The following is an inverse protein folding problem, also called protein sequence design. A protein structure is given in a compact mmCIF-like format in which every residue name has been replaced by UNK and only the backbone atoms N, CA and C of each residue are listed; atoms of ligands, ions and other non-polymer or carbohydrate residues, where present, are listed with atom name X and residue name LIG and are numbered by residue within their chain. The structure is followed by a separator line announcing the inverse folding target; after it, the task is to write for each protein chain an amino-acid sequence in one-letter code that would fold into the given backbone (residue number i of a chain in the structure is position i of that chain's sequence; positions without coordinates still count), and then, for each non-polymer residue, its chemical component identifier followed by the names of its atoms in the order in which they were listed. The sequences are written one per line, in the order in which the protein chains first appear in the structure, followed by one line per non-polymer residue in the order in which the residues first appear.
data_IF_897110658754
#
_entry.id   IF_897110658754
#
_cell.length_a   1.000
_cell.length_b   1.000
_cell.length_c   1.000
_cell.angle_alpha   90.00
_cell.angle_beta   90.00
_cell.angle_gamma   90.00
#
_symmetry.space_group_name_H-M   'P 1'
#
loop_
_entity.id
_entity.type
_entity.pdbx_description
1 polymer ?
#
# COMPACT_ATOMS: atom_id res chain seq x y z
N UNK A 1 -7.63 16.80 -1.95
CA UNK A 1 -7.01 15.45 -2.89
C UNK A 1 -8.10 14.52 -2.53
N UNK A 2 -8.67 14.14 -1.39
CA UNK A 2 -9.66 13.51 -1.35
C UNK A 2 -10.48 12.57 -2.54
N UNK A 3 -11.62 13.88 -3.09
CA UNK A 3 -11.82 13.88 -3.68
C UNK A 3 -11.36 13.45 -5.39
N UNK A 4 -10.32 13.50 -5.60
CA UNK A 4 -9.38 12.81 -7.21
C UNK A 4 -8.93 11.50 -6.55
N UNK A 5 -8.47 11.23 -5.14
CA UNK A 5 -8.25 10.20 -4.98
C UNK A 5 -9.99 8.93 -4.97
N UNK A 6 -10.43 9.72 -4.95
CA UNK A 6 -12.10 8.87 -4.81
C UNK A 6 -11.96 8.51 -6.07
N UNK A 7 -11.92 9.40 -7.03
CA UNK A 7 -12.43 8.93 -8.91
C UNK A 7 -11.34 8.06 -9.27
N UNK A 8 -10.33 8.68 -8.91
CA UNK A 8 -8.97 7.80 -9.45
C UNK A 8 -9.03 6.60 -9.39
N UNK A 9 -9.39 5.98 -7.60
CA UNK A 9 -9.61 4.50 -7.18
C UNK A 9 -10.85 3.88 -7.88
N UNK A 10 -12.02 4.46 -7.60
CA UNK A 10 -13.25 3.71 -7.51
C UNK A 10 -14.13 3.53 -8.78
N UNK A 11 -13.90 5.37 -9.27
CA UNK A 11 -14.56 5.75 -10.14
C UNK A 11 -14.00 5.28 -11.77
N UNK A 12 -12.55 5.39 -11.68
CA UNK A 12 -11.52 4.94 -12.72
C UNK A 12 -11.33 3.66 -12.78
N UNK A 13 -10.92 3.09 -11.57
CA UNK A 13 -10.39 1.88 -11.17
C UNK A 13 -8.79 1.56 -11.15
N UNK A 14 -8.19 2.88 -10.99
CA UNK A 14 -6.58 2.69 -11.07
C UNK A 14 -6.03 2.50 -10.23
N UNK A 15 -4.62 1.80 -10.23
CA UNK A 15 -3.74 1.94 -8.91
C UNK A 15 -3.21 3.07 -9.16
N UNK A 16 -3.25 3.57 -7.85
CA UNK A 16 -2.68 4.59 -7.70
C UNK A 16 -1.34 4.67 -6.55
N UNK A 17 -0.24 5.35 -7.34
CA UNK A 17 0.98 5.39 -5.72
C UNK A 17 1.57 6.87 -5.96
N UNK A 18 2.19 7.34 -4.95
CA UNK A 18 2.85 8.68 -4.61
C UNK A 18 2.81 9.17 -6.22
N UNK A 19 3.99 8.31 -6.50
CA UNK A 19 4.02 9.06 -8.24
C UNK A 19 3.26 9.33 -9.22
N UNK A 20 2.29 8.67 -9.07
CA UNK A 20 1.44 9.10 -10.25
C UNK A 20 -0.13 9.55 -9.68
N UNK A 21 0.08 10.30 -8.64
CA UNK A 21 -0.68 11.22 -7.78
C UNK A 21 -0.04 12.87 -8.30
N UNK A 22 1.33 12.62 -7.78
CA UNK A 22 2.24 13.58 -8.30
C UNK A 22 2.25 14.31 -8.81
N UNK A 23 2.39 13.25 -10.02
CA UNK A 23 2.82 13.36 -11.51
C UNK A 23 1.21 13.84 -12.04
N UNK A 24 0.15 13.78 -11.92
CA UNK A 24 -1.22 13.47 -12.28
C UNK A 24 -1.40 15.22 -11.94
N UNK A 25 -1.59 15.74 -10.46
CA UNK A 25 -1.97 16.90 -9.83
C UNK A 25 -0.95 17.93 -10.26
N UNK A 26 -0.05 17.65 -10.51
CA UNK A 26 1.40 18.54 -10.51
C UNK A 26 1.74 19.02 -9.18
N UNK A 27 2.05 17.98 -8.46
CA UNK A 27 1.80 18.61 -6.92
C UNK A 27 3.48 17.86 -6.34
N UNK A 28 4.66 18.18 -4.95
CA UNK A 28 5.39 17.28 -4.97
C UNK A 28 5.03 16.13 -4.18
N UNK A 29 6.09 15.31 -4.04
CA UNK A 29 5.87 13.79 -4.12
C UNK A 29 5.43 13.64 -2.67
N UNK A 30 6.15 14.31 -1.80
CA UNK A 30 5.67 13.85 -0.17
C UNK A 30 4.58 14.37 0.30
N UNK A 31 4.08 15.59 -0.48
CA UNK A 31 2.58 15.51 -0.61
C UNK A 31 1.67 15.33 -1.21
N UNK A 32 1.91 14.27 -1.72
CA UNK A 32 1.28 13.12 -2.77
C UNK A 32 1.17 11.70 -1.68
N UNK A 33 2.17 11.32 -0.82
CA UNK A 33 2.36 10.49 -0.03
C UNK A 33 1.36 11.15 1.09
N UNK A 34 1.73 12.34 2.01
CA UNK A 34 0.55 12.79 2.93
C UNK A 34 -0.75 12.72 2.43
N UNK A 35 -1.05 12.60 1.09
CA UNK A 35 -2.35 12.90 1.18
C UNK A 35 -3.08 11.07 1.16
N UNK A 36 -2.55 10.56 0.52
CA UNK A 36 -2.58 9.09 0.16
C UNK A 36 -2.85 8.01 1.37
N UNK A 37 -1.20 8.74 2.32
CA UNK A 37 -1.86 8.00 3.92
C UNK A 37 -3.18 8.46 4.60
N UNK A 38 -3.48 9.84 4.58
CA UNK A 38 -4.62 10.39 5.26
C UNK A 38 -5.78 9.84 4.15
N UNK A 39 -5.69 9.59 3.34
CA UNK A 39 -6.93 8.87 3.23
C UNK A 39 -6.90 7.55 3.10
N UNK A 40 -6.04 6.61 3.02
CA UNK A 40 -5.83 5.61 3.94
C UNK A 40 -6.50 5.23 5.34
N UNK A 41 -5.53 5.83 6.13
CA UNK A 41 -6.42 6.01 7.72
C UNK A 41 -7.93 6.42 7.49
N UNK A 42 -8.10 7.15 7.02
CA UNK A 42 -9.81 7.68 6.70
C UNK A 42 -10.79 6.43 6.64
N UNK A 43 -9.99 5.43 5.16
CA UNK A 43 -11.27 4.99 3.97
C UNK A 43 -10.51 3.11 4.30
N UNK A 44 -9.26 2.86 5.01
CA UNK A 44 -8.76 1.70 5.55
C UNK A 44 -10.20 0.19 5.58
N UNK A 45 -10.80 0.77 6.36
CA UNK A 45 -12.04 -0.16 6.43
C UNK A 45 -13.35 -0.06 5.99
N UNK A 46 -13.55 0.51 4.53
CA UNK A 46 -14.45 1.15 4.12
C UNK A 46 -14.49 0.19 2.22
N UNK A 47 -15.41 0.22 1.80
CA UNK A 47 -15.65 -0.03 0.03
C UNK A 47 -14.40 -0.45 -0.26
N UNK A 48 -14.07 -1.53 0.07
CA UNK A 48 -12.95 -2.29 -0.79
C UNK A 48 -12.07 -1.74 -1.08
N UNK A 49 -11.43 -1.25 -0.63
CA UNK A 49 -10.27 -0.09 -0.53
C UNK A 49 -9.19 -0.94 -0.29
N UNK A 50 -8.11 -1.30 -1.05
CA UNK A 50 -6.80 -2.15 -0.85
C UNK A 50 -5.69 -1.46 -0.33
N UNK A 51 -4.83 -1.37 0.02
CA UNK A 51 -3.90 -1.02 0.38
C UNK A 51 -2.23 -1.72 0.04
N UNK A 52 -1.33 -1.73 -0.06
CA UNK A 52 -0.14 -2.40 -0.30
C UNK A 52 1.13 -1.47 0.09
N UNK A 53 1.93 -2.40 0.99
CA UNK A 53 2.68 -1.58 1.98
C UNK A 53 4.28 -2.16 1.32
N UNK A 54 5.51 -1.40 1.57
CA UNK A 54 6.60 -1.49 1.57
C UNK A 54 7.23 -1.97 3.12
N UNK A 55 7.76 -3.55 3.07
CA UNK A 55 8.25 -3.40 4.41
C UNK A 55 9.78 -3.69 3.89
N UNK A 56 10.66 -2.77 4.78
CA UNK A 56 12.14 -2.93 4.70
C UNK A 56 11.92 -3.07 6.35
N UNK A 57 13.30 -4.50 6.10
CA UNK A 57 13.80 -4.75 7.14
C UNK A 57 15.20 -6.04 7.07
N UNK A 58 15.90 -7.00 8.21
CA UNK A 58 16.23 -7.61 8.21
C UNK A 58 15.80 -8.94 7.84
N UNK A 59 16.32 -9.74 6.89
CA UNK A 59 15.56 -11.43 7.04
C UNK A 59 17.07 -11.93 6.51
N UNK A 60 16.73 -13.56 7.33
CA UNK A 60 17.44 -14.40 7.21
C UNK A 60 16.98 -15.32 6.00
N UNK A 61 17.33 -15.72 4.85
CA UNK A 61 17.17 -16.11 3.86
C UNK A 61 18.05 -17.45 3.06
N UNK A 62 17.56 -18.32 3.37
CA UNK A 62 18.57 -19.34 2.98
C UNK A 62 19.94 -19.92 4.28
N UNK A 63 19.84 -19.25 5.40
CA UNK A 63 20.90 -18.93 6.48
C UNK A 63 21.91 -17.86 6.27
N UNK A 64 21.34 -17.08 5.14
CA UNK A 64 22.13 -15.76 4.79
C UNK A 64 21.48 -14.22 5.43
N UNK A 65 21.79 -13.63 6.32
CA UNK A 65 21.50 -12.27 7.03
C UNK A 65 21.46 -11.33 5.73
N UNK A 66 20.24 -10.85 5.21
CA UNK A 66 20.38 -9.71 4.30
C UNK A 66 19.01 -8.28 4.46
N UNK A 67 19.29 -7.57 3.73
CA UNK A 67 18.54 -6.37 3.97
C UNK A 67 17.30 -6.43 2.87
N UNK A 68 16.21 -6.48 3.51
CA UNK A 68 15.28 -6.89 2.11
C UNK A 68 14.06 -5.99 2.29
N UNK A 69 13.72 -5.42 0.91
CA UNK A 69 12.16 -4.81 1.48
C UNK A 69 11.45 -5.76 0.28
N UNK A 70 10.26 -6.01 0.73
CA UNK A 70 9.10 -6.87 0.57
C UNK A 70 7.84 -6.06 0.06
N UNK A 71 6.58 -6.10 -0.83
CA UNK A 71 5.76 -5.86 -1.46
C UNK A 71 4.51 -6.58 -1.15
N UNK A 72 3.94 -5.80 0.24
CA UNK A 72 2.94 -6.93 0.91
C UNK A 72 1.54 -5.63 0.39
N UNK A 73 0.28 -7.14 0.55
CA UNK A 73 -1.11 -6.10 1.54
C UNK A 73 -1.30 -5.87 2.49
N UNK A 74 -2.28 -5.14 3.07
CA UNK A 74 -2.76 -4.96 4.33
C UNK A 74 -3.15 -5.92 5.01
N UNK A 75 -3.75 -6.62 5.07
CA UNK A 75 -3.82 -8.00 5.60
C UNK A 75 -2.68 -9.21 5.36
N UNK A 76 -1.62 -8.93 4.71
CA UNK A 76 -0.73 -9.99 5.07
C UNK A 76 0.75 -9.17 5.87
N UNK A 77 0.57 -7.79 6.76
CA UNK A 77 1.41 -6.77 6.87
C UNK A 77 2.12 -7.66 7.97
N UNK A 78 1.00 -8.29 9.19
CA UNK A 78 1.68 -8.41 10.35
C UNK A 78 2.34 -10.06 10.18
N UNK A 79 1.76 -10.68 9.40
CA UNK A 79 2.68 -11.90 9.56
C UNK A 79 3.78 -11.83 8.25
N UNK A 80 4.15 -10.81 7.73
CA UNK A 80 5.29 -10.59 6.70
C UNK A 80 6.34 -9.72 7.83
N UNK A 81 5.67 -8.88 8.80
CA UNK A 81 6.82 -8.19 9.70
C UNK A 81 7.29 -9.16 10.61
N UNK A 82 6.73 -10.19 10.82
CA UNK A 82 7.00 -11.25 11.38
C UNK A 82 8.11 -12.52 11.43
N UNK A 83 8.04 -12.41 9.65
CA UNK A 83 9.06 -12.88 8.97
C UNK A 83 10.71 -12.02 9.06
N UNK A 84 10.76 -11.02 9.30
CA UNK A 84 12.14 -9.94 9.64
C UNK A 84 12.43 -10.44 10.87
N UNK A 85 13.29 -10.59 10.91
CA UNK A 85 14.25 -10.33 12.47
C UNK A 85 14.50 -8.93 12.72
N UNK A 86 14.65 -8.03 11.93
CA UNK A 86 14.38 -6.84 12.46
C UNK A 86 13.51 -5.79 11.78
N UNK A 87 12.50 -5.05 11.68
CA UNK A 87 11.88 -3.99 10.42
C UNK A 87 12.33 -2.68 10.65
N UNK A 88 13.33 -2.20 9.65
CA UNK A 88 13.73 -0.77 9.15
C UNK A 88 12.18 0.34 9.35
N UNK A 89 11.62 -0.01 8.46
CA UNK A 89 10.25 0.70 7.96
C UNK A 89 8.81 -0.11 7.19
N UNK A 90 8.24 0.53 7.32
CA UNK A 90 6.95 0.20 6.38
C UNK A 90 5.88 1.44 6.20
N UNK A 91 6.10 1.18 5.16
CA UNK A 91 5.52 2.49 3.99
C UNK A 91 4.38 2.72 2.88
N UNK A 92 3.17 2.86 3.37
CA UNK A 92 2.41 2.95 2.31
C UNK A 92 3.24 3.29 0.81
N UNK A 93 2.85 2.28 -0.48
CA UNK A 93 3.28 2.08 -1.95
C UNK A 93 1.81 2.22 -2.12
N UNK A 94 0.90 2.05 -2.35
CA UNK A 94 -0.13 2.32 -3.38
C UNK A 94 -1.72 1.71 -2.68
N UNK A 95 -2.89 2.05 -3.26
CA UNK A 95 -4.11 2.06 -3.10
C UNK A 95 -4.64 1.95 -4.41
N UNK A 96 -5.83 0.96 -4.28
CA UNK A 96 -6.59 0.49 -5.26
C UNK A 96 -8.28 -0.44 -5.08
N UNK A 97 -8.91 0.01 -5.93
CA UNK A 97 -10.21 -0.37 -5.67
C UNK A 97 -9.68 -1.97 -6.00
N UNK A 98 -10.42 -2.51 -4.98
CA UNK A 98 -10.51 -4.35 -5.05
C UNK A 98 -12.16 -4.76 -5.31
N UNK A 99 -12.48 -4.55 -6.74
CA UNK A 99 -13.89 -5.50 -7.10
C UNK A 99 -13.44 -6.53 -7.07
N UNK A 100 -14.68 -7.25 -5.71
CA UNK A 100 -14.86 -8.80 -5.84
C UNK A 100 -15.16 -9.42 -6.80
N UNK A 101 -13.47 -10.00 -7.56
CA UNK A 101 -13.60 -11.67 -8.41
C UNK A 101 -14.24 -12.52 -6.99
N UNK A 102 -15.43 -12.33 -7.71
CA UNK A 102 -16.53 -13.94 -6.45
C UNK A 102 -15.38 -14.65 -6.08
N UNK A 103 -15.96 -14.87 -4.52
CA UNK A 103 -15.12 -16.17 -3.97
C UNK A 103 -13.74 -16.55 -4.76
N UNK A 104 -12.33 -16.56 -4.10
CA UNK A 104 -11.95 -17.30 -3.48
C UNK A 104 -11.04 -16.12 -2.61
N UNK A 105 -11.88 -16.46 -1.19
CA UNK A 105 -11.41 -15.79 -0.42
C UNK A 105 -10.03 -16.51 0.64
N UNK A 106 -9.14 -16.15 0.30
CA UNK A 106 -8.01 -17.26 0.88
C UNK A 106 -8.42 -17.89 2.03
N UNK A 107 -8.54 -19.37 1.62
CA UNK A 107 -8.26 -20.45 2.18
C UNK A 107 -6.90 -20.56 2.71
#
# INVERSE_FOLDING_TARGET
MERVLMNMIFDENKIVTAVTLSRSQDIPIEEAFSAMKQFYEKHRNSNGLWATFNVTGSATICGVCANSTVLCRDCDLDRIKDSFSEVFAVELFSLQHCRSRGIVDCL
#
